data_IF_885237175863
#
_entry.id   IF_885237175863
#
_cell.length_a   1.000
_cell.length_b   1.000
_cell.length_c   1.000
_cell.angle_alpha   90.00
_cell.angle_beta   90.00
_cell.angle_gamma   90.00
#
_symmetry.space_group_name_H-M   'P 1'
#
loop_
_entity.id
_entity.type
_entity.pdbx_description
1 polymer ?
#
# COMPACT_ATOMS: atom_id res chain seq x y z
N UNK A 1 -15.86 -45.65 -57.84
CA UNK A 1 -17.11 -45.60 -57.78
C UNK A 1 -17.33 -44.05 -57.63
N UNK A 2 -16.97 -43.22 -58.20
CA UNK A 2 -17.73 -42.27 -59.03
C UNK A 2 -18.94 -40.99 -58.58
N UNK A 3 -17.93 -39.93 -58.60
CA UNK A 3 -19.03 -38.81 -59.53
C UNK A 3 -20.00 -38.63 -58.62
N UNK A 4 -20.11 -37.24 -58.84
CA UNK A 4 -19.53 -35.59 -59.36
C UNK A 4 -20.31 -34.46 -58.93
N UNK A 5 -20.35 -33.23 -58.21
CA UNK A 5 -20.45 -32.23 -59.10
C UNK A 5 -21.79 -31.46 -58.82
N UNK A 6 -21.89 -29.91 -59.34
CA UNK A 6 -21.64 -29.09 -59.07
C UNK A 6 -22.89 -28.06 -58.90
N UNK A 7 -22.99 -26.66 -58.56
CA UNK A 7 -23.19 -25.44 -59.09
C UNK A 7 -23.75 -24.42 -58.08
N UNK A 8 -23.56 -23.73 -58.28
CA UNK A 8 -22.65 -22.50 -59.03
C UNK A 8 -22.72 -21.10 -57.94
N UNK A 9 -20.88 -20.66 -58.50
CA UNK A 9 -20.80 -19.01 -58.04
C UNK A 9 -21.35 -17.79 -58.60
N UNK A 10 -21.50 -16.91 -57.65
CA UNK A 10 -21.59 -15.47 -57.75
C UNK A 10 -21.69 -14.86 -56.94
N UNK A 11 -20.53 -13.67 -56.55
CA UNK A 11 -20.03 -12.61 -57.23
C UNK A 11 -19.00 -12.14 -56.92
N UNK A 12 -18.05 -12.08 -57.48
CA UNK A 12 -16.48 -11.35 -56.85
C UNK A 12 -16.90 -9.63 -57.24
N UNK A 13 -15.60 -8.91 -56.57
CA UNK A 13 -15.29 -7.26 -56.79
C UNK A 13 -15.56 -6.42 -56.45
N UNK A 14 -15.14 -5.15 -55.66
CA UNK A 14 -14.37 -4.64 -55.88
C UNK A 14 -13.01 -4.33 -54.76
N UNK A 15 -12.02 -4.62 -55.87
CA UNK A 15 -10.74 -4.04 -55.27
C UNK A 15 -10.78 -2.53 -55.37
N UNK A 16 -10.00 -1.82 -53.84
CA UNK A 16 -9.78 -0.49 -54.06
C UNK A 16 -8.44 -0.80 -53.22
N UNK A 17 -6.49 -1.00 -53.50
CA UNK A 17 -5.90 -0.97 -52.61
C UNK A 17 -5.28 0.40 -52.90
N UNK A 18 -5.31 1.67 -51.97
CA UNK A 18 -4.81 2.68 -51.66
C UNK A 18 -3.73 3.04 -50.90
N UNK A 19 -2.64 2.80 -51.85
CA UNK A 19 -1.38 3.48 -50.50
C UNK A 19 -1.49 4.99 -50.58
N UNK A 20 -1.91 5.49 -49.51
CA UNK A 20 -1.27 6.74 -49.22
C UNK A 20 -0.09 6.65 -48.36
N UNK A 21 0.98 6.85 -49.06
CA UNK A 21 2.30 7.22 -48.49
C UNK A 21 2.14 8.52 -47.98
N UNK A 22 2.13 9.34 -46.51
CA UNK A 22 2.04 10.33 -46.01
C UNK A 22 3.61 10.56 -45.70
N UNK A 23 3.79 12.16 -46.08
CA UNK A 23 5.19 12.08 -46.33
C UNK A 23 5.78 12.69 -44.79
N UNK A 24 7.11 12.64 -44.16
CA UNK A 24 7.64 12.79 -42.90
C UNK A 24 6.82 14.08 -42.65
N UNK A 25 6.71 14.20 -41.09
CA UNK A 25 6.11 15.75 -40.75
C UNK A 25 7.22 16.65 -40.82
N UNK A 26 7.17 17.55 -40.80
CA UNK A 26 7.84 18.88 -41.08
C UNK A 26 8.36 19.48 -39.41
N UNK A 27 9.78 19.09 -39.77
CA UNK A 27 10.66 19.98 -38.23
C UNK A 27 9.56 21.42 -38.30
N UNK A 28 9.27 21.39 -37.06
CA UNK A 28 8.53 22.87 -36.59
C UNK A 28 9.78 23.11 -35.94
N UNK A 29 10.22 24.45 -36.57
CA UNK A 29 11.55 25.55 -35.96
C UNK A 29 10.83 26.20 -35.16
N UNK A 30 11.25 26.20 -33.73
CA UNK A 30 10.17 27.15 -33.11
C UNK A 30 11.52 28.54 -32.75
N UNK A 31 11.32 29.59 -32.95
CA UNK A 31 12.36 30.57 -32.42
C UNK A 31 12.55 30.90 -31.73
N UNK A 32 14.11 30.83 -31.23
CA UNK A 32 14.75 31.49 -30.04
C UNK A 32 14.02 32.65 -29.88
N UNK A 33 13.01 32.91 -28.77
CA UNK A 33 12.71 34.64 -28.44
C UNK A 33 14.03 34.52 -27.02
N UNK A 34 14.52 35.93 -27.94
CA UNK A 34 16.00 36.78 -27.48
C UNK A 34 15.07 37.22 -25.47
N UNK A 35 16.29 37.12 -25.16
CA UNK A 35 16.57 37.67 -23.71
C UNK A 35 15.98 38.97 -23.36
N UNK A 36 14.88 39.09 -22.87
CA UNK A 36 14.34 40.61 -22.18
C UNK A 36 14.49 40.53 -21.10
N UNK A 37 15.39 41.26 -20.40
CA UNK A 37 15.98 41.95 -19.29
C UNK A 37 14.71 43.04 -19.02
N UNK A 38 14.76 42.58 -17.47
CA UNK A 38 14.14 44.08 -16.22
C UNK A 38 13.10 43.76 -16.05
N UNK A 39 12.75 42.82 -14.81
CA UNK A 39 11.58 42.91 -14.11
C UNK A 39 11.77 44.10 -13.06
N UNK A 40 11.13 44.87 -13.03
CA UNK A 40 10.40 45.80 -11.71
C UNK A 40 10.42 45.02 -10.36
N UNK A 41 11.35 45.65 -9.64
CA UNK A 41 10.94 45.43 -7.92
C UNK A 41 9.75 46.03 -7.61
N UNK A 42 8.59 45.05 -7.50
CA UNK A 42 7.36 45.25 -6.76
C UNK A 42 7.66 45.08 -5.53
N UNK A 43 7.79 45.76 -4.34
CA UNK A 43 7.97 45.83 -2.94
C UNK A 43 5.98 45.35 -2.82
N UNK A 44 6.10 44.34 -2.36
CA UNK A 44 4.93 43.71 -2.03
C UNK A 44 4.41 44.33 -0.90
N UNK A 45 3.20 44.77 -0.35
CA UNK A 45 2.92 44.98 1.32
C UNK A 45 3.38 43.95 2.11
N UNK A 46 4.13 43.73 3.46
CA UNK A 46 3.73 42.47 4.22
C UNK A 46 2.08 42.39 4.67
N UNK A 47 1.30 41.49 3.72
CA UNK A 47 0.07 40.59 4.90
C UNK A 47 0.86 40.59 6.02
N UNK A 48 0.12 41.07 6.84
CA UNK A 48 0.21 40.58 8.24
C UNK A 48 -1.01 39.29 8.34
N UNK A 49 -0.87 37.97 8.07
CA UNK A 49 -2.03 36.94 8.31
C UNK A 49 -1.79 36.71 10.01
N UNK A 50 -3.39 37.38 10.28
CA UNK A 50 -3.27 36.76 11.79
C UNK A 50 -3.66 35.10 11.45
N UNK A 51 -2.75 34.83 12.18
CA UNK A 51 -3.16 33.26 12.04
C UNK A 51 -4.22 32.92 13.27
N UNK A 52 -5.80 32.72 12.74
CA UNK A 52 -6.67 32.29 13.40
C UNK A 52 -5.90 30.49 13.69
N UNK A 53 -5.52 30.42 15.01
CA UNK A 53 -5.44 28.88 15.13
C UNK A 53 -6.74 28.40 15.35
N UNK A 54 -6.82 27.46 14.15
CA UNK A 54 -7.93 26.29 14.01
C UNK A 54 -7.27 24.89 14.76
N UNK A 55 -7.97 24.91 15.69
CA UNK A 55 -8.11 23.82 17.25
C UNK A 55 -7.91 23.12 16.12
N UNK A 56 -7.37 21.91 16.00
CA UNK A 56 -7.38 20.46 15.29
C UNK A 56 -8.18 19.58 16.32
N UNK A 57 -9.02 19.31 15.58
CA UNK A 57 -10.45 18.05 15.64
C UNK A 57 -9.61 17.01 16.08
N UNK A 58 -8.66 16.93 16.33
CA UNK A 58 -7.75 15.07 16.23
C UNK A 58 -7.67 14.89 17.89
N UNK A 59 -7.99 15.42 18.61
CA UNK A 59 -7.96 15.31 19.88
C UNK A 59 -9.27 14.07 20.52
N UNK A 60 -10.01 14.84 20.52
CA UNK A 60 -11.53 14.14 20.91
C UNK A 60 -11.85 12.51 20.46
N UNK A 61 -11.91 12.28 19.50
CA UNK A 61 -11.37 11.41 18.69
C UNK A 61 -10.77 10.08 18.77
N UNK A 62 -9.18 10.71 19.28
CA UNK A 62 -8.81 9.32 19.82
C UNK A 62 -8.59 9.39 21.30
N UNK A 63 -9.21 10.13 21.84
CA UNK A 63 -9.63 9.68 23.63
C UNK A 63 -10.92 8.90 23.85
N UNK A 64 -11.79 8.72 22.55
CA UNK A 64 -13.25 7.99 22.97
C UNK A 64 -12.49 6.65 21.94
N UNK A 65 -11.95 5.99 21.16
CA UNK A 65 -11.37 5.34 20.55
C UNK A 65 -10.13 4.60 21.60
N UNK A 66 -9.77 5.36 22.34
CA UNK A 66 -8.73 4.69 23.61
C UNK A 66 -9.70 4.27 25.03
N UNK A 67 -10.61 4.88 25.06
CA UNK A 67 -11.80 4.40 26.10
C UNK A 67 -12.69 3.04 25.38
N UNK A 68 -12.91 3.00 24.29
CA UNK A 68 -13.91 2.28 23.78
C UNK A 68 -12.17 0.66 23.27
N UNK A 69 -11.31 0.59 23.58
CA UNK A 69 -10.01 -0.15 23.69
C UNK A 69 -10.24 -0.64 24.75
N UNK A 70 -10.17 0.24 25.77
CA UNK A 70 -9.78 -0.37 26.92
C UNK A 70 -11.46 -0.88 27.50
N UNK A 71 -12.50 -0.48 27.22
CA UNK A 71 -13.16 -1.39 27.90
C UNK A 71 -13.45 -2.55 26.95
N UNK A 72 -13.16 -2.81 25.59
CA UNK A 72 -13.54 -4.14 24.67
C UNK A 72 -12.36 -5.03 25.67
N UNK A 73 -11.19 -4.70 25.83
CA UNK A 73 -9.81 -5.50 26.33
C UNK A 73 -9.40 -5.32 28.46
N UNK A 74 -10.45 -6.01 28.62
CA UNK A 74 -9.88 -5.89 30.31
C UNK A 74 -8.53 -6.96 30.33
N UNK A 75 -7.82 -6.30 31.35
CA UNK A 75 -6.64 -7.08 31.81
C UNK A 75 -5.88 -6.48 30.71
N UNK A 76 -5.74 -5.71 29.73
CA UNK A 76 -5.07 -5.58 28.31
C UNK A 76 -4.50 -6.44 27.29
N UNK A 77 -3.44 -6.25 26.71
CA UNK A 77 -3.26 -7.05 25.06
C UNK A 77 -2.58 -8.29 25.57
N UNK A 78 -1.90 -8.67 27.17
CA UNK A 78 -1.24 -9.68 27.42
C UNK A 78 -2.30 -11.00 28.35
N UNK A 79 -3.07 -10.58 28.48
CA UNK A 79 -4.60 -11.34 29.05
C UNK A 79 -5.49 -12.47 27.96
N UNK A 80 -5.71 -11.70 26.48
CA UNK A 80 -6.54 -12.22 25.92
C UNK A 80 -5.56 -13.84 25.42
N UNK A 81 -6.95 -13.96 25.18
CA UNK A 81 -6.44 -15.95 24.68
C UNK A 81 -6.30 -15.79 23.02
N UNK A 82 -7.20 -14.90 22.49
CA UNK A 82 -7.03 -14.97 20.73
C UNK A 82 -5.80 -13.62 20.34
N UNK A 83 -4.52 -13.73 20.42
CA UNK A 83 -3.25 -13.27 20.65
C UNK A 83 -2.53 -13.74 19.16
N UNK A 84 -1.97 -12.63 18.52
CA UNK A 84 -0.78 -12.80 17.40
C UNK A 84 0.22 -11.87 17.52
N UNK A 85 1.43 -12.33 16.80
CA UNK A 85 2.83 -11.44 16.79
C UNK A 85 3.16 -11.48 15.13
N UNK A 86 3.61 -10.43 14.90
CA UNK A 86 4.27 -10.12 13.49
C UNK A 86 5.47 -9.23 13.45
N UNK A 87 6.35 -8.94 12.98
CA UNK A 87 7.54 -8.99 12.80
C UNK A 87 8.07 -8.19 11.21
N UNK A 88 8.29 -7.46 10.91
CA UNK A 88 8.70 -7.08 9.48
C UNK A 88 9.94 -5.99 9.58
N UNK A 89 11.31 -6.01 9.22
CA UNK A 89 12.23 -5.51 9.21
C UNK A 89 12.66 -5.03 10.76
N UNK A 90 12.71 -3.63 11.41
CA UNK A 90 12.43 -3.21 12.58
C UNK A 90 10.79 -2.99 13.04
N UNK A 91 9.93 -3.40 12.78
CA UNK A 91 8.68 -3.09 13.00
C UNK A 91 8.17 -4.26 13.77
N UNK A 92 7.50 -4.01 15.11
CA UNK A 92 7.09 -5.10 15.76
C UNK A 92 5.57 -5.01 16.01
N UNK A 93 4.33 -5.82 15.86
CA UNK A 93 2.59 -5.90 16.19
C UNK A 93 2.75 -6.64 17.03
N UNK A 94 1.61 -6.93 17.99
CA UNK A 94 0.78 -7.21 18.80
C UNK A 94 -0.33 -7.06 18.67
N UNK A 95 -1.18 -7.97 18.21
CA UNK A 95 -2.83 -7.48 17.42
C UNK A 95 -2.99 -9.06 18.23
N UNK A 96 -4.59 -8.81 18.60
CA UNK A 96 -5.86 -9.01 19.48
C UNK A 96 -6.59 -9.01 18.40
N UNK A 97 -7.48 -10.47 18.71
CA UNK A 97 -8.55 -10.48 17.95
C UNK A 97 -9.61 -10.67 18.87
N UNK A 98 -10.89 -9.83 18.61
CA UNK A 98 -11.81 -9.98 19.34
C UNK A 98 -13.23 -10.34 18.55
N UNK A 99 -14.21 -11.16 18.32
CA UNK A 99 -15.54 -11.04 17.85
C UNK A 99 -16.37 -9.69 18.23
N UNK A 100 -16.67 -9.77 16.73
CA UNK A 100 -17.47 -7.90 16.98
C UNK A 100 -17.51 -6.99 15.14
N UNK A 101 -17.53 -6.22 14.93
CA UNK A 101 -17.84 -5.49 13.72
C UNK A 101 -16.92 -5.86 12.41
N UNK A 102 -16.00 -5.40 12.76
CA UNK A 102 -14.68 -5.21 11.82
C UNK A 102 -13.91 -4.54 11.95
N UNK A 103 -14.01 -3.02 13.15
CA UNK A 103 -13.25 -2.58 13.64
C UNK A 103 -12.06 -2.80 13.54
N UNK A 104 -10.91 -1.72 13.17
CA UNK A 104 -9.72 -1.83 12.79
C UNK A 104 -9.03 -0.55 13.92
N UNK A 105 -8.20 -0.69 14.89
CA UNK A 105 -7.89 0.23 16.04
C UNK A 105 -6.35 -0.05 15.66
N UNK A 106 -5.49 0.94 15.58
CA UNK A 106 -3.91 0.65 16.06
C UNK A 106 -3.08 1.73 16.71
N UNK A 107 -2.76 1.37 17.45
CA UNK A 107 -2.11 2.31 18.78
C UNK A 107 -2.78 3.63 18.42
N UNK A 108 -4.52 3.26 19.12
CA UNK A 108 -5.49 4.00 19.71
C UNK A 108 -6.26 4.88 18.63
N UNK A 109 -5.73 4.67 17.29
CA UNK A 109 -6.25 5.38 16.11
C UNK A 109 -6.87 4.52 14.90
N UNK A 110 -7.93 5.16 14.40
CA UNK A 110 -8.73 4.63 13.48
C UNK A 110 -6.80 4.11 12.46
N UNK A 111 -7.17 2.94 11.63
CA UNK A 111 -6.38 2.32 10.27
C UNK A 111 -6.24 3.73 9.45
N UNK A 112 -7.13 3.73 9.00
CA UNK A 112 -7.16 4.45 7.79
C UNK A 112 -6.47 5.87 8.50
N UNK A 113 -6.66 6.57 9.40
CA UNK A 113 -5.94 7.53 9.88
C UNK A 113 -4.46 7.17 9.96
N UNK A 114 -3.80 5.84 11.05
CA UNK A 114 -2.75 5.54 11.10
C UNK A 114 -2.35 5.33 10.08
N UNK A 115 -2.54 4.46 9.28
CA UNK A 115 -1.74 4.20 7.79
C UNK A 115 -2.26 5.63 6.43
N UNK A 116 -2.02 6.68 7.15
CA UNK A 116 -2.62 7.84 5.84
C UNK A 116 -3.11 7.61 4.95
N UNK A 117 -3.78 6.73 5.37
CA UNK A 117 -5.01 6.41 4.29
C UNK A 117 -3.95 5.47 2.60
N UNK A 118 -3.43 5.16 2.89
CA UNK A 118 -2.62 4.56 1.68
C UNK A 118 -3.32 2.84 1.38
N UNK A 119 -3.76 3.17 0.42
CA UNK A 119 -4.74 1.49 -0.49
C UNK A 119 -4.16 0.43 -0.07
N UNK A 120 -2.74 0.47 -0.21
CA UNK A 120 -1.97 -0.89 -0.12
C UNK A 120 -1.42 -1.43 1.15
N UNK A 121 -1.54 -0.26 2.02
CA UNK A 121 -1.08 -0.63 3.43
C UNK A 121 -2.37 -1.05 4.18
N UNK A 122 -3.75 -0.80 3.87
CA UNK A 122 -5.21 -0.94 4.37
C UNK A 122 -5.78 -1.97 3.91
N UNK A 123 -5.05 -2.55 2.44
CA UNK A 123 -5.27 -4.20 1.57
C UNK A 123 -4.38 -4.91 2.30
N UNK A 124 -3.14 -4.70 2.66
CA UNK A 124 -2.32 -5.83 3.26
C UNK A 124 -3.11 -6.26 4.52
N UNK A 125 -3.45 -5.06 5.96
CA UNK A 125 -3.48 -5.32 6.88
C UNK A 125 -4.94 -6.51 6.55
N UNK A 126 -5.95 -6.30 5.51
CA UNK A 126 -7.58 -6.78 5.43
C UNK A 126 -7.00 -8.28 4.88
N UNK A 127 -6.53 -8.69 3.82
CA UNK A 127 -6.09 -9.55 3.46
C UNK A 127 -6.10 -10.73 3.96
N UNK A 128 -5.74 -11.08 5.09
CA UNK A 128 -6.23 -12.69 5.78
C UNK A 128 -7.51 -12.45 5.98
N UNK A 129 -8.18 -11.19 6.84
CA UNK A 129 -9.61 -11.58 6.97
C UNK A 129 -10.04 -11.48 5.94
N UNK A 130 -10.21 -11.30 4.28
CA UNK A 130 -10.73 -11.15 3.19
C UNK A 130 -10.90 -12.86 2.76
N UNK A 131 -9.53 -13.58 2.82
CA UNK A 131 -9.23 -14.81 2.45
C UNK A 131 -10.36 -15.49 3.06
N UNK A 132 -10.46 -15.54 4.38
CA UNK A 132 -11.78 -16.33 5.36
C UNK A 132 -13.05 -15.82 4.96
N UNK A 133 -13.23 -14.36 4.75
CA UNK A 133 -14.45 -13.59 4.42
C UNK A 133 -15.25 -13.41 6.01
N UNK A 134 -14.00 -12.88 6.93
CA UNK A 134 -14.23 -12.75 8.37
C UNK A 134 -14.30 -11.27 8.53
N UNK A 135 -14.37 -10.44 7.70
CA UNK A 135 -13.81 -8.84 7.63
C UNK A 135 -14.93 -8.02 8.52
N UNK A 136 -16.39 -8.40 8.56
CA UNK A 136 -17.37 -8.37 9.47
C UNK A 136 -17.48 -8.80 10.67
N UNK A 137 -16.56 -9.86 11.08
CA UNK A 137 -17.14 -10.64 11.92
C UNK A 137 -15.72 -10.72 13.55
N UNK A 138 -14.97 -9.80 12.90
CA UNK A 138 -13.90 -9.55 14.30
C UNK A 138 -13.03 -8.41 14.06
N UNK A 139 -13.50 -7.84 15.32
CA UNK A 139 -12.61 -6.67 15.24
C UNK A 139 -10.98 -6.92 15.97
N UNK A 140 -10.08 -6.02 15.36
CA UNK A 140 -8.63 -5.66 15.38
C UNK A 140 -8.11 -4.68 15.89
N UNK A 141 -7.57 -5.11 17.51
CA UNK A 141 -6.81 -4.58 18.01
C UNK A 141 -5.53 -4.82 18.09
N UNK A 142 -4.68 -3.46 17.22
CA UNK A 142 -3.28 -3.71 17.68
C UNK A 142 -2.58 -2.39 18.24
N UNK A 143 -1.17 -2.85 19.26
CA UNK A 143 0.38 -1.83 19.37
C UNK A 143 1.19 -2.44 17.84
N UNK A 144 1.66 -1.01 17.69
CA UNK A 144 2.36 -1.90 16.55
C UNK A 144 3.90 -0.59 17.10
N UNK A 145 5.08 -0.60 17.23
CA UNK A 145 6.41 -0.34 17.33
C UNK A 145 7.23 -0.46 16.20
N UNK A 146 8.04 -0.02 16.41
CA UNK A 146 9.67 0.08 15.53
C UNK A 146 9.14 0.09 13.72
N UNK A 147 10.14 0.85 13.19
CA UNK A 147 10.35 0.21 11.86
C UNK A 147 9.36 1.69 11.29
N UNK A 148 8.86 1.44 10.07
CA UNK A 148 7.71 2.82 9.20
C UNK A 148 6.45 1.65 9.03
N UNK A 149 5.61 2.86 8.59
CA UNK A 149 4.01 2.08 8.19
C UNK A 149 4.26 0.86 7.83
N UNK A 150 4.88 1.19 6.67
CA UNK A 150 4.62 -0.07 5.35
C UNK A 150 5.29 -1.52 6.18
N UNK A 151 6.05 -1.07 7.10
CA UNK A 151 6.97 -2.08 7.92
C UNK A 151 5.57 -2.67 8.93
N UNK A 152 4.99 -2.14 9.84
CA UNK A 152 4.40 -2.32 10.24
C UNK A 152 2.86 -3.13 10.08
N UNK A 153 2.47 -2.48 8.85
CA UNK A 153 1.41 -3.05 7.92
C UNK A 153 1.39 -4.31 8.09
N UNK A 154 2.56 -5.28 7.05
CA UNK A 154 2.74 -6.38 7.07
C UNK A 154 3.60 -7.06 8.30
N UNK A 155 3.58 -6.47 9.61
CA UNK A 155 3.37 -7.22 10.72
C UNK A 155 2.42 -7.43 11.27
N UNK A 156 1.07 -6.32 11.03
CA UNK A 156 0.01 -6.81 11.41
C UNK A 156 -0.86 -7.78 10.86
N UNK A 157 -0.52 -7.93 9.16
CA UNK A 157 -0.83 -8.68 8.06
C UNK A 157 -0.27 -9.93 9.08
N UNK A 158 0.66 -10.83 9.13
CA UNK A 158 1.39 -11.65 10.04
C UNK A 158 0.57 -11.85 11.03
N UNK A 159 0.76 -10.84 12.32
CA UNK A 159 0.12 -10.96 13.21
C UNK A 159 -1.70 -11.60 13.06
N UNK A 160 -2.48 -10.95 12.31
CA UNK A 160 -3.58 -11.18 12.14
C UNK A 160 -3.89 -12.66 11.21
N UNK A 161 -2.82 -13.32 10.72
CA UNK A 161 -2.91 -14.47 10.07
C UNK A 161 -2.73 -15.48 11.41
N UNK A 162 -1.64 -14.97 12.59
CA UNK A 162 -1.37 -15.88 13.80
C UNK A 162 -2.53 -15.87 14.69
N UNK A 163 -3.28 -14.94 14.46
CA UNK A 163 -4.18 -15.20 15.98
C UNK A 163 -5.19 -15.54 15.15
N UNK A 164 -5.58 -16.01 13.74
CA UNK A 164 -6.67 -16.06 13.14
C UNK A 164 -6.37 -18.37 13.35
N UNK A 165 -5.21 -18.69 13.43
CA UNK A 165 -4.71 -20.18 13.33
C UNK A 165 -4.73 -20.65 15.06
N UNK A 166 -4.91 -19.41 15.59
CA UNK A 166 -5.48 -19.72 17.35
C UNK A 166 -6.93 -20.23 17.48
N UNK A 167 -7.44 -19.63 16.67
CA UNK A 167 -9.05 -19.66 16.70
C UNK A 167 -9.82 -20.70 16.10
N UNK A 168 -8.63 -21.63 15.06
CA UNK A 168 -9.04 -22.84 14.48
C UNK A 168 -7.83 -22.72 13.81
N UNK A 169 -7.38 -24.06 13.79
CA UNK A 169 -6.39 -24.68 12.87
C UNK A 169 -6.69 -25.06 11.40
N UNK A 170 -7.85 -24.93 11.17
CA UNK A 170 -8.74 -25.54 9.50
C UNK A 170 -7.77 -24.26 8.71
N UNK A 171 -8.14 -23.35 9.09
CA UNK A 171 -7.69 -21.78 8.40
C UNK A 171 -6.30 -21.77 7.62
N UNK A 172 -5.07 -23.15 8.38
CA UNK A 172 -4.09 -22.88 7.99
C UNK A 172 -3.69 -23.38 6.54
N UNK A 173 -4.55 -24.15 5.67
CA UNK A 173 -4.61 -24.21 4.48
C UNK A 173 -5.18 -23.45 4.06
N UNK A 174 -5.80 -22.58 3.85
CA UNK A 174 -6.04 -21.18 2.86
C UNK A 174 -5.03 -20.27 2.93
N UNK A 175 -4.62 -20.06 4.24
CA UNK A 175 -3.84 -18.94 5.08
C UNK A 175 -1.97 -19.64 4.18
N UNK A 176 -2.24 -20.63 3.93
CA UNK A 176 -0.70 -21.35 3.21
C UNK A 176 -0.59 -20.86 1.98
N UNK A 177 -1.60 -21.25 1.26
CA UNK A 177 -1.52 -21.17 0.16
C UNK A 177 -1.72 -20.14 -0.36
N UNK A 178 -2.12 -18.66 0.09
CA UNK A 178 -1.96 -17.31 0.03
C UNK A 178 -0.63 -16.33 0.23
N UNK A 179 0.28 -17.44 1.29
CA UNK A 179 1.56 -16.90 1.49
C UNK A 179 1.28 -16.29 2.65
N UNK A 180 0.21 -15.84 3.42
CA UNK A 180 0.60 -15.47 4.57
C UNK A 180 0.93 -15.42 5.97
N UNK A 181 1.29 -16.56 6.02
CA UNK A 181 2.30 -17.31 7.15
C UNK A 181 3.69 -17.20 7.54
N UNK A 182 4.05 -16.80 6.06
CA UNK A 182 6.13 -16.62 5.86
C UNK A 182 6.17 -15.31 6.24
N UNK A 183 6.88 -15.63 7.50
CA UNK A 183 7.75 -14.07 7.60
C UNK A 183 8.24 -13.42 6.26
N UNK A 184 8.67 -12.26 5.84
CA UNK A 184 9.68 -11.74 5.05
C UNK A 184 10.87 -12.07 5.45
N UNK A 185 11.72 -12.61 5.56
CA UNK A 185 13.40 -12.40 5.97
C UNK A 185 14.09 -11.47 5.60
N UNK A 186 13.60 -10.33 4.65
CA UNK A 186 14.34 -9.46 3.88
C UNK A 186 14.81 -8.50 4.92
N UNK A 187 16.22 -7.84 5.33
CA UNK A 187 16.23 -7.13 6.25
C UNK A 187 17.43 -6.43 5.48
N UNK A 188 17.71 -5.15 5.55
CA UNK A 188 18.22 -4.09 4.93
C UNK A 188 19.90 -4.41 5.06
N UNK A 189 20.69 -4.82 4.00
CA UNK A 189 22.32 -5.28 4.04
C UNK A 189 22.82 -4.36 4.34
N UNK A 190 23.81 -4.71 5.87
CA UNK A 190 24.82 -3.76 6.46
C UNK A 190 25.44 -3.22 5.27
N UNK A 191 26.15 -1.69 5.35
CA UNK A 191 27.41 -0.79 4.75
C UNK A 191 28.66 -1.84 4.88
N UNK A 192 29.31 -2.26 3.50
CA UNK A 192 30.47 -2.70 3.72
C UNK A 192 31.51 -1.99 2.83
N UNK A 193 32.67 -2.37 3.91
CA UNK A 193 34.08 -1.10 3.51
C UNK A 193 34.27 -0.98 2.20
N UNK A 194 35.01 0.33 2.22
CA UNK A 194 35.08 0.65 0.54
C UNK A 194 33.85 0.63 -0.43
N UNK A 195 32.84 0.33 0.49
CA UNK A 195 31.70 0.70 -1.00
C UNK A 195 30.95 1.72 -0.02
N UNK A 196 29.88 2.47 -0.98
CA UNK A 196 29.25 3.66 -0.64
C UNK A 196 28.06 3.34 -0.05
N UNK A 197 27.27 2.29 -0.47
CA UNK A 197 26.58 1.95 0.52
C UNK A 197 26.37 0.22 0.15
N UNK A 198 25.41 -1.09 0.89
CA UNK A 198 25.75 -2.45 0.95
C UNK A 198 26.23 -3.06 -0.42
N UNK A 199 26.38 -2.25 -1.48
CA UNK A 199 26.92 -2.98 -2.97
C UNK A 199 26.88 -1.77 -4.01
N UNK A 200 26.82 -0.32 -3.75
CA UNK A 200 27.54 0.39 -4.30
C UNK A 200 28.50 0.90 -4.38
N UNK A 201 29.40 0.62 -5.73
CA UNK A 201 30.84 1.20 -5.22
C UNK A 201 30.87 2.10 -5.65
N UNK A 202 32.28 2.74 -5.56
CA UNK A 202 32.69 4.03 -5.92
C UNK A 202 32.79 4.13 -7.16
N UNK A 203 32.30 5.08 -7.96
CA UNK A 203 32.81 5.96 -9.45
C UNK A 203 34.35 5.58 -9.63
N UNK A 204 35.01 4.76 -10.29
CA UNK A 204 36.63 5.01 -10.50
C UNK A 204 36.59 5.34 -11.72
N UNK A 205 37.79 5.67 -12.18
CA UNK A 205 38.60 5.66 -13.70
C UNK A 205 39.66 4.65 -13.26
N UNK A 206 39.74 3.85 -14.46
CA UNK A 206 40.86 2.81 -14.77
C UNK A 206 42.00 3.48 -14.90
N UNK A 207 42.09 4.70 -15.99
CA UNK A 207 43.17 5.40 -16.39
C UNK A 207 42.43 6.86 -16.06
#
# INVERSE_FOLDING_TARGET
MATSLSSLTSSFSSLTFSSHISQKPNTLSFPRTESLSRVPNFRFPSLSVTATVLASPSEPETADLRKYVKTRLPGGFAAQTIIGTGRRKSAIARVVLQEGTGKFIINYRDAKEYLQGNPLWLQYIKVPLITLGYENSYDVFVKAEGGGLSGQAQAITLGIARALLKVSEDHRKPLRQEGLLTRDSRVVERKKVGLKKARKAPQYSKR
#
